data_IF_395799357536
#
_entry.id   IF_395799357536
#
_cell.length_a   1.000
_cell.length_b   1.000
_cell.length_c   1.000
_cell.angle_alpha   90.00
_cell.angle_beta   90.00
_cell.angle_gamma   90.00
#
_symmetry.space_group_name_H-M   'P 1'
#
loop_
_entity.id
_entity.type
_entity.pdbx_description
1 polymer ?
#
# COMPACT_ATOMS: atom_id res chain seq x y z
N UNK A 1 45.47 -0.84 18.66
CA UNK A 1 44.61 -2.43 19.29
C UNK A 1 43.58 -1.84 18.74
N UNK A 2 42.83 -2.85 17.86
CA UNK A 2 41.59 -2.98 17.50
C UNK A 2 40.22 -3.85 19.28
N UNK A 3 39.72 -3.58 19.58
CA UNK A 3 38.72 -4.44 20.67
C UNK A 3 37.81 -5.76 19.49
N UNK A 4 37.77 -6.71 20.32
CA UNK A 4 36.51 -7.37 19.55
C UNK A 4 35.25 -6.93 19.41
N UNK A 5 34.61 -7.48 18.68
CA UNK A 5 33.50 -7.32 17.45
C UNK A 5 32.58 -6.98 19.52
N UNK A 6 31.58 -5.55 19.34
CA UNK A 6 30.95 -5.50 20.78
C UNK A 6 31.65 -5.07 21.86
N UNK A 7 32.75 -4.67 21.64
CA UNK A 7 33.61 -3.95 22.76
C UNK A 7 34.20 -2.69 22.02
N UNK A 8 34.78 -1.70 23.36
CA UNK A 8 35.19 -0.36 23.37
C UNK A 8 36.09 -0.03 24.18
N UNK A 9 37.05 0.87 24.20
CA UNK A 9 37.62 1.69 25.11
C UNK A 9 39.01 0.85 25.92
N UNK A 10 39.52 1.36 26.91
CA UNK A 10 40.81 0.87 27.29
C UNK A 10 41.00 -0.31 27.69
N UNK A 11 41.78 -1.21 26.94
CA UNK A 11 41.69 -3.34 27.69
C UNK A 11 40.21 -3.55 26.96
N UNK A 12 39.47 -2.32 26.19
CA UNK A 12 38.21 -3.41 25.44
C UNK A 12 36.97 -3.92 27.01
N UNK A 13 37.08 -3.62 27.69
CA UNK A 13 36.55 -3.78 29.07
C UNK A 13 34.89 -2.99 28.69
N UNK A 14 34.77 -2.20 27.88
CA UNK A 14 33.23 -1.52 27.98
C UNK A 14 32.67 -1.96 26.75
N UNK A 15 31.14 -2.50 26.77
CA UNK A 15 30.26 -3.12 25.76
C UNK A 15 29.61 -1.74 24.98
N UNK A 16 29.27 -2.03 23.80
CA UNK A 16 29.26 -1.04 22.57
C UNK A 16 27.94 -0.70 22.71
N UNK A 17 27.02 0.19 23.15
CA UNK A 17 25.57 0.56 23.09
C UNK A 17 24.61 1.06 21.33
N UNK A 18 24.79 -0.02 21.11
CA UNK A 18 24.00 0.11 19.36
C UNK A 18 23.43 -1.37 19.17
N UNK A 19 22.41 -0.28 18.39
CA UNK A 19 20.95 -1.23 17.97
C UNK A 19 21.16 -1.70 16.17
N UNK A 20 20.51 -2.37 16.12
CA UNK A 20 20.17 -2.61 14.43
C UNK A 20 21.28 -3.62 13.93
N UNK A 21 22.16 -3.78 14.60
CA UNK A 21 23.45 -4.45 13.88
C UNK A 21 24.47 -3.46 13.75
N UNK A 22 24.30 -2.82 14.34
CA UNK A 22 25.49 -1.43 14.23
C UNK A 22 26.77 -1.32 14.60
N UNK A 23 27.76 -1.23 13.92
CA UNK A 23 29.28 -1.75 14.79
C UNK A 23 29.29 -0.25 15.24
N UNK A 24 30.58 -0.59 16.50
CA UNK A 24 30.92 0.52 16.93
C UNK A 24 32.40 0.78 16.51
N UNK A 25 33.26 2.41 16.91
CA UNK A 25 34.65 2.72 17.13
C UNK A 25 35.12 1.89 18.46
N UNK A 26 36.14 1.59 18.23
CA UNK A 26 36.66 0.43 19.48
C UNK A 26 37.34 1.27 20.00
N UNK A 27 37.70 2.53 19.81
CA UNK A 27 38.43 3.43 21.08
C UNK A 27 37.16 4.49 21.83
N UNK A 28 36.03 4.96 21.39
CA UNK A 28 35.31 5.70 21.51
C UNK A 28 33.61 5.10 22.13
N UNK A 29 33.17 3.94 21.30
CA UNK A 29 31.94 3.37 21.31
C UNK A 29 31.31 4.11 20.67
N UNK A 30 31.51 5.06 19.75
CA UNK A 30 30.70 5.37 19.12
C UNK A 30 30.14 4.90 17.41
N UNK A 31 29.04 4.66 17.59
CA UNK A 31 28.44 3.58 16.75
C UNK A 31 28.65 3.66 14.95
N UNK A 32 28.49 3.41 14.59
CA UNK A 32 28.58 3.11 13.14
C UNK A 32 27.05 2.90 12.65
N UNK A 33 26.33 3.66 12.31
CA UNK A 33 25.05 3.20 12.29
C UNK A 33 25.01 2.23 9.93
N UNK A 34 24.02 0.91 10.11
CA UNK A 34 23.79 0.80 8.94
C UNK A 34 22.90 1.48 8.19
N UNK A 35 22.86 1.69 6.51
CA UNK A 35 21.84 2.62 6.33
C UNK A 35 20.27 1.92 6.22
N UNK A 36 19.65 3.30 6.19
CA UNK A 36 18.38 3.20 7.11
C UNK A 36 18.03 3.55 8.32
N UNK A 37 19.11 3.27 9.17
CA UNK A 37 18.97 3.98 10.67
C UNK A 37 20.21 5.23 11.04
N UNK A 38 19.96 6.22 11.87
CA UNK A 38 20.76 7.26 12.46
C UNK A 38 20.98 7.41 13.95
N UNK A 39 20.96 8.50 14.39
CA UNK A 39 21.18 8.67 16.15
C UNK A 39 22.55 8.11 16.52
N UNK A 40 22.88 7.98 17.55
CA UNK A 40 23.98 7.81 18.43
C UNK A 40 24.04 6.67 18.90
N UNK A 41 22.96 5.84 18.98
CA UNK A 41 22.48 4.18 19.13
C UNK A 41 21.99 3.56 17.52
N UNK A 42 21.99 3.88 17.10
CA UNK A 42 21.17 3.48 15.47
C UNK A 42 19.82 3.37 15.67
N UNK A 43 19.09 3.54 16.72
CA UNK A 43 17.79 3.15 16.98
C UNK A 43 16.98 3.87 15.87
N UNK A 44 16.98 4.42 15.64
CA UNK A 44 16.18 6.02 15.02
C UNK A 44 15.93 5.12 12.71
N UNK A 45 15.46 5.47 12.57
CA UNK A 45 14.78 5.03 11.26
C UNK A 45 15.20 6.15 10.39
N UNK A 46 15.72 6.61 9.48
CA UNK A 46 15.61 7.55 8.34
C UNK A 46 13.92 8.42 8.92
N UNK A 47 14.44 9.81 8.61
CA UNK A 47 12.88 10.26 8.93
C UNK A 47 12.04 10.23 7.18
N UNK A 48 11.13 10.41 7.04
CA UNK A 48 10.35 10.39 6.24
C UNK A 48 10.94 11.63 5.10
N UNK A 49 11.24 11.45 4.22
CA UNK A 49 11.86 11.91 2.61
C UNK A 49 13.66 11.73 2.46
N UNK A 50 14.11 10.83 3.61
CA UNK A 50 15.52 10.29 3.47
C UNK A 50 15.99 9.06 3.44
N UNK A 51 16.92 8.89 3.24
CA UNK A 51 17.50 7.51 3.23
C UNK A 51 19.28 7.17 2.68
N UNK A 52 19.29 6.08 2.85
CA UNK A 52 20.92 5.57 2.82
C UNK A 52 21.97 5.64 4.32
N UNK A 53 23.43 6.08 3.98
CA UNK A 53 24.14 5.68 5.29
C UNK A 53 24.06 7.21 6.07
N UNK A 54 23.70 7.40 7.47
CA UNK A 54 23.50 8.65 8.01
C UNK A 54 22.25 9.26 7.47
N UNK A 55 21.33 8.67 6.87
CA UNK A 55 19.94 9.71 6.33
C UNK A 55 20.70 10.73 5.46
N UNK A 56 21.78 10.53 5.06
CA UNK A 56 22.38 11.66 3.68
C UNK A 56 21.31 12.01 2.75
N UNK A 57 20.95 11.06 2.14
CA UNK A 57 20.54 11.39 0.89
C UNK A 57 18.84 11.92 1.11
N UNK A 58 18.57 12.68 -0.04
CA UNK A 58 16.96 12.97 0.13
C UNK A 58 16.08 11.85 -1.24
N UNK A 59 15.16 11.57 -0.84
CA UNK A 59 14.48 10.97 -1.61
C UNK A 59 13.64 11.73 -2.58
N UNK A 60 13.80 10.83 -4.23
CA UNK A 60 13.12 12.00 -5.49
C UNK A 60 11.75 10.72 -5.83
N UNK A 61 10.72 11.20 -4.86
CA UNK A 61 9.30 10.59 -5.23
C UNK A 61 8.30 11.99 -5.44
N UNK A 62 7.32 11.60 -6.10
CA UNK A 62 5.98 12.21 -6.50
C UNK A 62 5.37 12.63 -5.05
N UNK A 63 5.71 13.57 -4.60
CA UNK A 63 5.29 14.72 -3.45
C UNK A 63 5.20 13.93 -2.11
N UNK A 64 3.85 13.61 -1.66
CA UNK A 64 3.85 13.11 -0.34
C UNK A 64 4.17 11.03 -0.46
N UNK A 65 5.12 10.91 -1.65
CA UNK A 65 4.96 9.70 -1.41
C UNK A 65 6.46 9.19 -0.86
N UNK A 66 6.32 8.31 0.20
CA UNK A 66 7.19 7.45 1.26
C UNK A 66 8.39 6.90 0.10
N UNK A 67 9.70 6.81 0.79
CA UNK A 67 10.45 6.06 0.61
C UNK A 67 11.31 5.15 1.37
N UNK A 68 12.27 4.23 0.61
CA UNK A 68 12.72 3.23 1.49
C UNK A 68 13.53 3.80 2.24
N UNK A 69 14.27 3.64 3.62
CA UNK A 69 14.74 4.06 4.57
C UNK A 69 16.38 3.73 3.79
N UNK A 70 16.25 2.49 3.59
CA UNK A 70 18.04 1.69 3.41
C UNK A 70 18.16 2.19 1.62
N UNK A 71 17.27 1.76 0.70
CA UNK A 71 17.80 2.37 -0.98
C UNK A 71 17.13 3.33 -1.52
N UNK A 72 16.34 4.14 -0.80
CA UNK A 72 15.56 5.77 -1.49
C UNK A 72 14.56 5.44 -2.42
N UNK A 73 14.07 3.74 -2.79
CA UNK A 73 13.26 3.58 -4.14
C UNK A 73 11.99 3.99 -3.25
N UNK A 74 11.16 4.58 -4.18
CA UNK A 74 9.67 5.18 -3.50
C UNK A 74 8.60 3.87 -3.74
N UNK A 75 7.84 4.29 -2.80
CA UNK A 75 6.86 3.43 -2.38
C UNK A 75 5.51 3.50 -2.89
N UNK A 76 5.40 3.44 -4.37
CA UNK A 76 4.41 3.70 -4.91
C UNK A 76 2.45 3.58 -4.42
N UNK A 77 1.90 4.28 -3.96
CA UNK A 77 0.47 4.17 -3.67
C UNK A 77 0.01 3.54 -4.62
N UNK A 78 -1.61 2.95 -4.51
CA UNK A 78 -2.10 2.04 -5.49
C UNK A 78 -2.40 3.10 -6.81
N UNK A 79 -2.38 2.30 -7.87
CA UNK A 79 -2.69 3.21 -9.06
C UNK A 79 -1.74 4.19 -9.38
N UNK A 80 -0.71 4.11 -8.79
CA UNK A 80 0.66 4.88 -9.25
C UNK A 80 1.97 3.72 -9.91
N UNK A 81 2.81 4.21 -9.92
CA UNK A 81 4.16 3.58 -10.39
C UNK A 81 5.42 3.90 -11.28
N UNK A 82 6.50 3.91 -11.70
CA UNK A 82 7.26 4.36 -11.93
C UNK A 82 8.12 4.30 -10.82
N UNK A 83 9.58 5.19 -11.14
CA UNK A 83 10.74 5.65 -10.39
C UNK A 83 10.29 6.27 -9.11
N UNK A 84 9.67 7.65 -10.03
CA UNK A 84 9.11 7.98 -8.84
C UNK A 84 7.71 8.39 -8.41
N UNK A 85 7.47 7.61 -9.15
CA UNK A 85 5.48 7.05 -8.46
C UNK A 85 4.38 8.33 -9.20
N UNK A 86 5.28 8.69 -10.12
CA UNK A 86 4.44 10.04 -10.76
C UNK A 86 3.58 9.00 -12.30
N UNK A 87 3.87 7.96 -12.65
CA UNK A 87 2.99 7.52 -13.71
C UNK A 87 1.60 6.90 -13.23
N UNK A 88 0.42 6.75 -14.04
CA UNK A 88 -0.62 6.18 -13.56
C UNK A 88 -0.84 4.95 -14.00
N UNK A 89 -1.34 4.34 -13.53
CA UNK A 89 -1.33 2.35 -13.94
C UNK A 89 -1.81 2.40 -15.06
N UNK A 90 -1.21 1.72 -16.43
CA UNK A 90 -1.91 0.98 -17.59
C UNK A 90 -3.09 0.49 -17.26
N UNK A 91 -4.57 0.53 -18.23
CA UNK A 91 -5.11 -0.20 -18.17
C UNK A 91 -4.79 -1.68 -17.77
N UNK A 92 -5.90 -2.36 -17.19
CA UNK A 92 -5.73 -3.99 -16.75
C UNK A 92 -4.38 -4.21 -15.78
N UNK A 93 -3.91 -3.20 -14.96
CA UNK A 93 -3.62 -3.13 -13.59
C UNK A 93 -3.72 -2.39 -12.85
N UNK A 94 -3.61 -2.75 -11.35
CA UNK A 94 -3.95 -2.17 -10.37
C UNK A 94 -2.67 -2.07 -8.92
N UNK A 95 -3.21 -1.69 -7.76
CA UNK A 95 -2.26 -1.78 -6.80
C UNK A 95 -1.21 -1.03 -6.82
N UNK A 96 -0.38 -1.13 -5.64
CA UNK A 96 1.05 -0.76 -5.53
C UNK A 96 2.14 -0.75 -6.31
N UNK A 97 2.11 0.07 -7.15
CA UNK A 97 3.58 -0.27 -8.21
C UNK A 97 2.81 -0.88 -9.23
N UNK A 98 1.65 -1.02 -9.63
CA UNK A 98 0.73 -1.47 -10.34
C UNK A 98 0.89 -2.67 -10.29
N UNK A 99 1.43 -3.58 -9.73
CA UNK A 99 1.91 -5.19 -10.00
C UNK A 99 1.37 -6.06 -9.46
N UNK A 100 -0.94 -5.93 -9.31
CA UNK A 100 -1.47 -7.22 -10.26
C UNK A 100 -2.53 -6.62 -11.19
N UNK A 101 -2.79 -7.65 -11.81
CA UNK A 101 -3.59 -8.07 -13.17
C UNK A 101 -4.70 -7.44 -12.96
N UNK A 102 -5.52 -6.90 -13.73
CA UNK A 102 -6.89 -6.76 -13.51
C UNK A 102 -7.65 -8.44 -13.92
N UNK A 103 -8.64 -8.90 -13.18
CA UNK A 103 -9.48 -10.21 -13.76
C UNK A 103 -10.75 -9.70 -14.92
N UNK A 104 -10.53 -8.36 -14.86
CA UNK A 104 -12.22 -7.65 -15.37
C UNK A 104 -11.97 -8.59 -16.83
N UNK A 105 -13.76 -8.83 -17.43
CA UNK A 105 -13.41 -9.54 -19.02
C UNK A 105 -14.33 -8.90 -19.42
N UNK A 106 -14.73 -9.34 -20.80
CA UNK A 106 -15.64 -8.64 -21.64
C UNK A 106 -15.43 -7.21 -22.18
N UNK A 107 -14.39 -6.61 -21.48
CA UNK A 107 -14.03 -5.34 -21.58
C UNK A 107 -14.68 -4.50 -20.66
N UNK A 108 -14.68 -5.02 -19.35
CA UNK A 108 -14.99 -3.81 -18.21
C UNK A 108 -13.60 -3.35 -17.68
N UNK A 109 -14.21 -1.79 -17.28
CA UNK A 109 -13.02 -1.07 -16.94
C UNK A 109 -12.64 -1.46 -15.52
N UNK A 110 -11.60 -1.39 -15.24
CA UNK A 110 -10.78 -2.31 -14.30
C UNK A 110 -10.09 -0.76 -13.32
N UNK A 111 -10.68 -0.45 -12.17
CA UNK A 111 -10.23 0.33 -10.65
C UNK A 111 -8.64 -0.14 -10.54
N UNK A 112 -7.91 1.28 -11.08
CA UNK A 112 -6.67 0.77 -10.94
C UNK A 112 -5.85 1.31 -9.35
N UNK A 113 -6.71 1.36 -8.35
CA UNK A 113 -6.14 1.44 -6.94
C UNK A 113 -6.70 -0.03 -6.63
N UNK A 114 -7.59 -0.71 -6.69
CA UNK A 114 -8.58 -1.87 -6.02
C UNK A 114 -9.04 -2.65 -6.84
N UNK A 115 -8.64 -2.86 -8.13
CA UNK A 115 -8.81 -3.64 -9.56
C UNK A 115 -10.46 -4.37 -9.14
N UNK A 116 -11.02 -3.51 -8.91
CA UNK A 116 -12.79 -3.61 -8.90
C UNK A 116 -13.26 -3.32 -10.46
N UNK A 117 -13.80 -4.06 -11.02
CA UNK A 117 -14.36 -4.23 -12.14
C UNK A 117 -15.78 -3.19 -11.90
N UNK A 118 -15.90 -2.66 -13.66
CA UNK A 118 -16.68 -1.47 -13.52
C UNK A 118 -17.75 -2.10 -14.94
N UNK A 119 -18.49 -3.26 -14.96
CA UNK A 119 -19.19 -4.28 -15.64
C UNK A 119 -20.02 -3.31 -16.66
N UNK A 120 -19.39 -3.94 -18.23
CA UNK A 120 -20.36 -3.61 -19.13
C UNK A 120 -22.16 -3.61 -18.96
N UNK A 121 -22.75 -3.20 -19.96
CA UNK A 121 -24.03 -3.81 -19.78
C UNK A 121 -24.39 -5.07 -20.32
N UNK A 122 -25.18 -6.09 -19.14
CA UNK A 122 -25.38 -7.20 -19.49
C UNK A 122 -24.64 -8.19 -18.30
N UNK A 123 -23.87 -8.06 -17.89
CA UNK A 123 -22.49 -8.90 -16.89
C UNK A 123 -22.19 -7.83 -15.77
N UNK A 124 -22.35 -8.95 -14.83
CA UNK A 124 -22.32 -8.98 -13.69
C UNK A 124 -20.78 -9.48 -12.65
N UNK A 125 -21.19 -9.68 -11.29
CA UNK A 125 -20.03 -10.44 -10.81
C UNK A 125 -18.60 -9.45 -10.24
N UNK A 126 -17.77 -10.35 -9.46
CA UNK A 126 -16.47 -9.31 -9.46
C UNK A 126 -15.73 -8.73 -10.15
N UNK A 127 -15.72 -10.30 -11.51
CA UNK A 127 -14.65 -9.78 -12.72
C UNK A 127 -15.49 -10.25 -14.09
N UNK A 128 -17.15 -9.92 -13.95
CA UNK A 128 -18.18 -9.42 -14.96
C UNK A 128 -18.55 -10.40 -15.86
N UNK A 129 -18.07 -11.69 -15.83
CA UNK A 129 -17.81 -12.64 -16.10
C UNK A 129 -19.72 -13.37 -16.58
N UNK A 130 -20.16 -13.01 -15.38
CA UNK A 130 -21.66 -13.37 -15.19
C UNK A 130 -22.75 -12.78 -16.34
N UNK A 131 -23.47 -13.33 -17.55
CA UNK A 131 -24.52 -12.54 -18.19
C UNK A 131 -26.12 -12.15 -16.76
N UNK A 132 -25.95 -11.15 -17.32
CA UNK A 132 -27.55 -10.70 -16.97
C UNK A 132 -28.35 -11.72 -17.72
N UNK A 133 -29.20 -12.44 -17.53
CA UNK A 133 -29.78 -13.13 -18.14
C UNK A 133 -31.32 -12.75 -18.39
N UNK A 134 -32.29 -13.06 -18.74
CA UNK A 134 -33.47 -12.12 -19.33
C UNK A 134 -34.10 -11.55 -17.86
N UNK A 135 -33.59 -11.39 -17.08
CA UNK A 135 -34.36 -10.28 -15.83
C UNK A 135 -33.80 -8.91 -15.63
N UNK A 136 -32.69 -8.88 -16.23
CA UNK A 136 -31.91 -7.81 -16.48
C UNK A 136 -30.76 -7.23 -15.53
N UNK A 137 -30.13 -6.34 -15.33
CA UNK A 137 -29.31 -5.85 -14.52
C UNK A 137 -29.89 -4.06 -14.46
N UNK A 138 -29.66 -3.63 -12.85
CA UNK A 138 -30.05 -2.17 -12.59
C UNK A 138 -28.64 -1.23 -12.16
N UNK A 139 -28.21 -0.57 -12.82
CA UNK A 139 -26.98 0.40 -11.88
C UNK A 139 -28.06 0.62 -10.64
N UNK A 140 -27.15 -0.06 -9.62
CA UNK A 140 -26.53 0.57 -7.91
C UNK A 140 -26.50 2.05 -8.26
N UNK A 141 -26.92 2.46 -6.98
CA UNK A 141 -26.11 4.09 -6.51
C UNK A 141 -24.91 3.88 -6.60
N UNK A 142 -23.71 3.47 -6.46
CA UNK A 142 -22.66 2.96 -6.76
C UNK A 142 -21.59 2.39 -8.09
N UNK A 143 -22.69 2.57 -8.89
CA UNK A 143 -22.10 2.13 -10.19
C UNK A 143 -22.13 0.66 -10.11
N UNK A 144 -22.33 0.03 -9.44
CA UNK A 144 -22.41 -1.72 -9.66
C UNK A 144 -23.23 -2.47 -10.01
N UNK A 145 -23.33 -2.85 -11.05
CA UNK A 145 -24.57 -3.37 -11.95
C UNK A 145 -24.82 -4.72 -10.89
N UNK A 146 -26.34 -4.78 -10.56
CA UNK A 146 -26.96 -5.79 -9.63
C UNK A 146 -27.60 -6.39 -10.60
N UNK A 147 -28.20 -8.06 -10.34
CA UNK A 147 -29.41 -8.39 -10.84
C UNK A 147 -30.34 -7.88 -10.28
N UNK A 148 -31.13 -7.65 -11.11
CA UNK A 148 -32.78 -7.29 -10.97
C UNK A 148 -33.50 -8.49 -9.98
N UNK A 149 -33.68 -8.19 -8.55
CA UNK A 149 -34.56 -9.50 -7.65
C UNK A 149 -35.53 -8.70 -7.98
N UNK A 150 -36.80 -10.15 -8.18
CA UNK A 150 -37.92 -9.76 -8.08
C UNK A 150 -38.59 -8.85 -7.34
N UNK A 151 -38.87 -7.78 -7.37
CA UNK A 151 -39.52 -7.26 -5.73
C UNK A 151 -41.10 -8.85 -5.85
N UNK A 152 -40.88 -9.18 -4.68
CA UNK A 152 -41.61 -9.92 -4.22
C UNK A 152 -42.54 -8.93 -3.39
N UNK A 153 -43.30 -8.37 -4.13
CA UNK A 153 -44.46 -7.40 -3.49
C UNK A 153 -45.26 -8.47 -2.13
N UNK A 154 -44.75 -8.15 -0.83
CA UNK A 154 -45.17 -7.84 -0.27
C UNK A 154 -46.45 -7.30 -0.15
N UNK A 155 -47.86 -7.60 -0.40
CA UNK A 155 -48.76 -6.69 -0.75
C UNK A 155 -49.72 -5.68 0.82
N UNK A 156 -49.36 -4.74 0.55
CA UNK A 156 -49.55 -3.66 1.51
C UNK A 156 -50.89 -4.45 2.26
N UNK A 157 -51.41 -4.49 3.37
CA UNK A 157 -52.65 -4.30 3.47
C UNK A 157 -53.24 -3.18 4.60
N UNK A 158 -53.25 -2.51 4.01
CA UNK A 158 -54.03 -0.82 4.72
C UNK A 158 -55.45 -1.41 5.29
N UNK A 159 -55.17 -1.86 6.70
CA UNK A 159 -56.61 -1.91 7.30
C UNK A 159 -56.62 -0.83 8.85
N UNK A 160 -57.52 0.45 8.54
CA UNK A 160 -58.12 1.35 9.73
C UNK A 160 -59.18 0.97 9.71
N UNK A 161 -59.52 0.56 11.53
CA UNK A 161 -60.36 0.22 11.36
C UNK A 161 -60.58 0.84 13.09
N UNK A 162 -61.15 2.29 13.42
CA UNK A 162 -61.30 2.21 14.81
C UNK A 162 -62.59 1.99 15.19
N UNK A 163 -62.34 2.21 16.44
CA UNK A 163 -63.84 2.14 17.45
C UNK A 163 -63.37 1.81 18.69
N UNK A 164 -64.21 3.02 19.22
CA UNK A 164 -64.30 3.85 20.82
C UNK A 164 -64.24 2.72 21.99
#
# INVERSE_FOLDING_TARGET
MACPSGFHGPRCQLLCDCTNGATCHHSTGLCSCPPGYQDTRCEKVCEQGRFGKDCAHSCDCDDDVPCEPVSGRCLCPPGRTGARCDIDCTANHYGPDCRHACECVHGAQCNPRNGRCTCLNGWIGSTCQEACGAVGCQLGPDGSQHLMQRKHSSGKGDGALGKH
#
